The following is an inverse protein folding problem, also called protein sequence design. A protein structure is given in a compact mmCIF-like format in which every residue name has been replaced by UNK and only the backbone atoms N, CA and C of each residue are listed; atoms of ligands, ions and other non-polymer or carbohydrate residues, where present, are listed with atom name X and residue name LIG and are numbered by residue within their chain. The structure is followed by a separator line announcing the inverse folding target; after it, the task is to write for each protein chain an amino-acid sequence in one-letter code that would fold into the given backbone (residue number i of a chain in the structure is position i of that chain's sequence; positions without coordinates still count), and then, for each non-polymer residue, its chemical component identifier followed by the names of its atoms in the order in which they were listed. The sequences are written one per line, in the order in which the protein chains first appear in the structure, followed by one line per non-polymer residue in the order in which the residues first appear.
data_IF_001331435499
#
_entry.id   IF_001331435499
#
_cell.length_a   1.000
_cell.length_b   1.000
_cell.length_c   1.000
_cell.angle_alpha   90.00
_cell.angle_beta   90.00
_cell.angle_gamma   90.00
#
_symmetry.space_group_name_H-M   'P 1'
#
loop_
_entity.id
_entity.type
_entity.pdbx_description
1 polymer ?
#
# COMPACT_ATOMS: atom_id res chain seq x y z
N UNK A 1 -12.06 1.64 -9.32
CA UNK A 1 -10.86 2.03 -8.04
C UNK A 1 -10.10 3.05 -9.30
N UNK A 2 -10.81 4.24 -9.43
CA UNK A 2 -9.92 5.23 -10.82
C UNK A 2 -9.69 6.79 -10.19
N UNK A 3 -10.13 6.69 -8.77
CA UNK A 3 -9.13 7.86 -8.25
C UNK A 3 -8.09 7.94 -7.48
N UNK A 4 -7.31 6.85 -7.52
CA UNK A 4 -6.17 6.18 -6.54
C UNK A 4 -5.62 6.80 -7.09
N UNK A 5 -4.47 7.39 -8.19
CA UNK A 5 -4.05 8.36 -8.84
C UNK A 5 -4.17 9.48 -8.61
N UNK A 6 -5.30 9.65 -8.14
CA UNK A 6 -5.45 11.51 -7.40
C UNK A 6 -5.15 12.00 -6.47
N UNK A 7 -4.47 11.05 -5.55
CA UNK A 7 -3.77 10.96 -4.13
C UNK A 7 -2.53 11.61 -4.69
N UNK A 8 -2.12 12.72 -3.82
CA UNK A 8 -1.22 13.15 -3.71
C UNK A 8 -0.18 12.13 -3.14
N UNK A 9 0.17 11.52 -2.17
CA UNK A 9 0.85 10.12 -2.19
C UNK A 9 0.27 8.73 -2.06
N UNK A 10 1.31 8.10 -2.25
CA UNK A 10 1.02 6.64 -2.80
C UNK A 10 0.32 5.74 -1.53
N UNK A 11 -0.47 4.93 -2.02
CA UNK A 11 -1.28 4.11 -1.06
C UNK A 11 -1.55 2.63 -1.41
N UNK A 12 -1.06 1.86 -0.51
CA UNK A 12 -0.79 0.44 -0.90
C UNK A 12 -1.73 -0.67 -1.16
N UNK A 13 -2.95 -0.12 0.12
CA UNK A 13 -4.20 -1.05 -0.08
C UNK A 13 -4.90 0.37 1.02
N UNK A 14 -5.95 -0.59 1.78
CA UNK A 14 -7.20 -0.11 2.53
C UNK A 14 -7.13 -0.95 3.87
N UNK A 15 -7.65 -0.26 4.49
CA UNK A 15 -7.95 -0.62 6.00
C UNK A 15 -9.37 -0.76 6.45
N UNK A 16 -9.75 -1.90 6.30
CA UNK A 16 -11.45 -2.17 6.86
C UNK A 16 -11.42 -2.30 8.31
N UNK A 17 -12.23 -1.37 9.06
CA UNK A 17 -12.05 -1.31 10.31
C UNK A 17 -14.10 -1.32 10.52
N UNK A 18 -13.78 -2.54 11.67
CA UNK A 18 -15.49 -2.78 11.76
C UNK A 18 -16.20 -1.30 12.54
N UNK A 19 -17.30 -0.63 12.38
CA UNK A 19 -17.34 0.57 13.20
C UNK A 19 -17.71 0.07 14.51
N UNK A 20 -18.69 -0.86 14.42
CA UNK A 20 -19.52 -0.96 16.12
C UNK A 20 -18.27 -1.39 16.84
N UNK A 21 -18.46 -0.53 18.16
CA UNK A 21 -17.73 -0.55 19.22
C UNK A 21 -17.64 -2.12 20.52
N UNK A 22 -19.08 -2.28 20.01
CA UNK A 22 -19.68 -3.41 21.14
C UNK A 22 -19.16 -4.78 20.23
N UNK A 23 -19.42 -4.96 18.99
CA UNK A 23 -18.51 -5.89 18.24
C UNK A 23 -16.85 -6.14 18.09
N UNK A 24 -16.29 -4.79 18.10
CA UNK A 24 -14.89 -4.87 18.18
C UNK A 24 -14.73 -5.30 19.60
N UNK A 25 -15.55 -5.00 20.78
CA UNK A 25 -14.85 -5.82 22.26
C UNK A 25 -15.13 -7.03 22.27
N UNK A 26 -16.53 -7.74 21.48
CA UNK A 26 -16.63 -9.17 21.49
C UNK A 26 -15.21 -9.68 20.63
N UNK A 27 -15.22 -9.44 19.58
CA UNK A 27 -14.28 -10.03 18.81
C UNK A 27 -12.52 -9.95 19.36
N UNK A 28 -12.32 -8.97 19.86
CA UNK A 28 -11.00 -8.98 20.76
C UNK A 28 -9.85 -8.74 19.91
N UNK A 29 -8.81 -8.72 20.48
CA UNK A 29 -7.28 -8.85 19.58
C UNK A 29 -6.54 -10.11 20.14
N UNK A 30 -5.80 -10.39 18.83
CA UNK A 30 -4.82 -11.67 19.00
C UNK A 30 -3.45 -10.80 19.20
N UNK A 31 -2.37 -11.64 19.84
CA UNK A 31 -1.09 -10.99 20.10
C UNK A 31 -0.53 -10.58 18.87
N UNK A 32 -0.89 -10.83 18.00
CA UNK A 32 -0.36 -9.54 16.72
C UNK A 32 -1.08 -8.61 15.91
N UNK A 33 -2.55 -9.09 16.10
CA UNK A 33 -3.35 -7.99 15.32
C UNK A 33 -4.98 -7.71 16.48
N UNK A 34 -5.51 -6.52 15.88
CA UNK A 34 -7.16 -6.94 16.53
C UNK A 34 -7.62 -7.70 15.24
N UNK A 35 -8.81 -8.33 15.42
CA UNK A 35 -9.68 -9.18 14.88
C UNK A 35 -10.37 -8.35 14.35
N UNK A 36 -10.75 -7.66 14.22
CA UNK A 36 -12.23 -6.28 14.22
C UNK A 36 -11.22 -5.37 12.54
N UNK A 37 -10.15 -5.95 12.54
CA UNK A 37 -9.20 -4.56 11.31
C UNK A 37 -8.54 -6.25 10.23
N UNK A 38 -8.71 -5.48 8.96
CA UNK A 38 -8.17 -6.00 8.07
C UNK A 38 -7.57 -5.26 7.02
N UNK A 39 -6.36 -5.01 7.08
CA UNK A 39 -5.33 -4.57 5.78
C UNK A 39 -5.42 -5.40 4.63
N UNK A 40 -6.47 -4.51 3.60
CA UNK A 40 -6.52 -5.02 2.28
C UNK A 40 -5.50 -4.22 1.42
N UNK A 41 -4.15 -5.02 0.80
CA UNK A 41 -3.28 -4.74 -0.07
C UNK A 41 -3.46 -4.85 -1.37
N UNK A 42 -3.34 -4.34 -2.12
CA UNK A 42 -3.54 -3.86 -3.30
C UNK A 42 -1.98 -5.49 -4.43
N UNK A 43 -2.62 -6.07 -5.11
CA UNK A 43 -1.19 -6.70 -5.74
C UNK A 43 -0.34 -5.59 -6.40
N UNK A 44 0.64 -5.27 -5.92
CA UNK A 44 1.87 -4.91 -6.18
C UNK A 44 2.08 -5.20 -7.65
N UNK A 45 2.01 -4.41 -9.10
CA UNK A 45 2.68 -4.77 -10.22
C UNK A 45 4.01 -5.39 -10.09
N UNK A 46 4.32 -6.42 -9.07
CA UNK A 46 6.00 -6.39 -9.05
C UNK A 46 6.40 -7.80 -9.92
N UNK A 47 7.52 -7.58 -10.88
CA UNK A 47 8.05 -8.22 -12.06
C UNK A 47 9.36 -8.42 -12.27
N UNK A 48 10.17 -9.35 -11.57
CA UNK A 48 11.58 -9.80 -11.80
C UNK A 48 12.05 -9.56 -13.60
N UNK A 49 12.91 -8.66 -13.67
CA UNK A 49 13.98 -8.91 -15.17
C UNK A 49 15.31 -9.02 -15.09
N UNK A 50 16.10 -9.02 -15.68
CA UNK A 50 17.12 -8.53 -15.98
C UNK A 50 17.89 -7.58 -16.39
N UNK A 51 18.50 -6.56 -15.85
CA UNK A 51 19.17 -5.68 -16.30
C UNK A 51 20.06 -6.06 -17.60
N UNK A 52 20.12 -5.44 -18.60
CA UNK A 52 20.85 -5.59 -19.74
C UNK A 52 21.92 -5.10 -20.28
N UNK A 53 21.73 -3.70 -19.99
CA UNK A 53 22.32 -2.51 -20.13
C UNK A 53 22.55 -1.56 -19.57
N UNK A 54 23.28 -0.20 -18.83
CA UNK A 54 23.29 0.58 -18.71
C UNK A 54 23.67 1.42 -18.68
N UNK A 55 22.73 2.57 -19.65
CA UNK A 55 23.49 3.85 -20.67
C UNK A 55 23.61 5.05 -19.75
N UNK A 56 24.75 5.67 -19.81
CA UNK A 56 24.63 6.96 -18.66
C UNK A 56 24.35 8.33 -19.57
N UNK A 57 23.12 9.03 -19.73
CA UNK A 57 23.07 10.35 -19.63
C UNK A 57 23.46 11.30 -19.17
N UNK A 58 23.90 12.71 -19.56
CA UNK A 58 24.54 13.48 -19.22
C UNK A 58 23.69 14.87 -19.29
N UNK A 59 22.77 15.05 -18.48
CA UNK A 59 21.64 15.94 -18.46
C UNK A 59 22.74 17.83 -18.64
N UNK A 60 21.72 18.20 -19.03
CA UNK A 60 22.44 19.73 -19.64
C UNK A 60 22.62 20.21 -18.01
N UNK A 61 23.91 20.71 -17.44
CA UNK A 61 24.38 21.83 -16.21
C UNK A 61 23.70 22.80 -16.11
N UNK A 62 22.61 22.84 -15.57
CA UNK A 62 21.38 24.04 -14.54
C UNK A 62 22.57 24.82 -13.85
N UNK A 63 22.18 26.50 -14.49
CA UNK A 63 23.15 27.30 -13.48
C UNK A 63 22.32 27.46 -12.44
#
# INVERSE_FOLDING_TARGET
MDNMHALDFEVDGLVLKLNNLEQRQRLGTTSKSPRWVIAYKWERYTGTTTVREITIQVGRPER
#
